data_IF_551398389097
#
_entry.id   IF_551398389097
#
_cell.length_a   1.000
_cell.length_b   1.000
_cell.length_c   1.000
_cell.angle_alpha   90.00
_cell.angle_beta   90.00
_cell.angle_gamma   90.00
#
_symmetry.space_group_name_H-M   'P 1'
#
loop_
_entity.id
_entity.type
_entity.pdbx_description
1 polymer ?
#
# COMPACT_ATOMS: atom_id res chain seq x y z
N UNK A 1 -17.56 7.67 16.39
CA UNK A 1 -18.18 6.12 15.51
C UNK A 1 -18.28 6.50 14.47
N UNK A 2 -18.56 5.38 13.50
CA UNK A 2 -18.21 5.74 12.13
C UNK A 2 -19.59 6.10 11.73
N UNK A 3 -20.16 7.08 10.77
CA UNK A 3 -21.47 7.48 10.75
C UNK A 3 -21.72 6.30 8.91
N UNK A 4 -23.08 6.12 9.33
CA UNK A 4 -24.34 4.95 8.39
C UNK A 4 -24.24 6.51 6.81
N UNK A 5 -24.05 6.57 5.71
CA UNK A 5 -24.22 7.11 4.81
C UNK A 5 -24.85 6.50 3.90
N UNK A 6 -25.74 7.43 3.70
CA UNK A 6 -27.14 6.27 2.32
C UNK A 6 -26.19 6.70 1.11
N UNK A 7 -25.76 5.58 0.71
CA UNK A 7 -24.54 5.74 -0.89
C UNK A 7 -25.50 4.63 -2.02
N UNK A 8 -25.51 4.99 -3.13
CA UNK A 8 -25.30 4.45 -4.35
C UNK A 8 -24.68 3.54 -4.42
N UNK A 9 -25.25 2.47 -4.92
CA UNK A 9 -24.58 1.27 -5.38
C UNK A 9 -22.80 2.08 -5.95
N UNK A 10 -22.85 2.59 -6.64
CA UNK A 10 -22.10 3.27 -8.13
C UNK A 10 -21.25 3.78 -6.87
N UNK A 11 -21.42 4.47 -5.61
CA UNK A 11 -20.83 5.25 -4.97
C UNK A 11 -20.00 4.61 -4.03
N UNK A 12 -20.43 3.19 -3.80
CA UNK A 12 -19.83 1.83 -3.21
C UNK A 12 -18.47 1.43 -3.79
N UNK A 13 -18.79 1.19 -4.93
CA UNK A 13 -18.03 -0.01 -5.75
C UNK A 13 -16.72 1.27 -6.26
N UNK A 14 -16.95 2.99 -6.58
CA UNK A 14 -15.76 3.61 -6.25
C UNK A 14 -15.13 3.90 -5.10
N UNK A 15 -15.50 3.82 -4.20
CA UNK A 15 -15.24 4.27 -2.75
C UNK A 15 -14.35 2.59 -2.48
N UNK A 16 -14.83 1.57 -3.07
CA UNK A 16 -14.47 0.21 -2.89
C UNK A 16 -12.65 0.06 -3.44
N UNK A 17 -12.68 0.48 -5.08
CA UNK A 17 -11.78 0.64 -5.31
C UNK A 17 -10.24 1.18 -5.08
N UNK A 18 -10.10 1.80 -4.55
CA UNK A 18 -8.55 2.70 -4.23
C UNK A 18 -7.96 1.38 -3.15
N UNK A 19 -9.28 0.27 -2.46
CA UNK A 19 -8.50 -0.38 -1.32
C UNK A 19 -8.48 -1.56 -1.80
N UNK A 20 -9.39 -2.11 -3.25
CA UNK A 20 -9.08 -3.58 -3.10
C UNK A 20 -7.95 -3.43 -4.48
N UNK A 21 -7.54 -2.30 -5.14
CA UNK A 21 -6.29 -2.35 -5.77
C UNK A 21 -5.44 -2.54 -4.61
N UNK A 22 -5.12 -1.89 -3.88
CA UNK A 22 -3.80 -1.64 -2.70
C UNK A 22 -3.86 -2.94 -2.39
N UNK A 23 -5.29 -4.12 -1.79
CA UNK A 23 -4.68 -5.02 -1.40
C UNK A 23 -4.15 -6.35 -2.66
N UNK A 24 -4.66 -6.04 -3.51
CA UNK A 24 -4.19 -6.77 -4.43
C UNK A 24 -2.65 -6.58 -4.58
N UNK A 25 -1.95 -5.72 -4.79
CA UNK A 25 -0.92 -5.15 -4.53
C UNK A 25 -0.22 -5.28 -3.21
N UNK A 26 -0.89 -5.75 -2.26
CA UNK A 26 -0.11 -6.15 -0.91
C UNK A 26 -0.26 -7.52 -0.99
N UNK A 27 -1.09 -8.33 -1.68
CA UNK A 27 -1.30 -10.04 -1.76
C UNK A 27 -0.68 -10.19 -2.89
N UNK A 28 -1.33 -9.98 -4.05
CA UNK A 28 -0.78 -10.90 -4.65
C UNK A 28 0.50 -10.42 -5.52
N UNK A 29 1.10 -8.77 -6.05
CA UNK A 29 2.01 -8.72 -6.01
C UNK A 29 3.29 -9.10 -5.15
N UNK A 30 3.26 -8.19 -3.51
CA UNK A 30 3.93 -9.07 -2.79
C UNK A 30 4.36 -10.20 -1.67
N UNK A 31 3.31 -10.47 -1.79
CA UNK A 31 3.31 -12.28 -1.45
C UNK A 31 3.16 -13.22 -2.79
N UNK A 32 2.69 -13.34 -3.34
CA UNK A 32 2.52 -14.01 -4.50
C UNK A 32 3.49 -14.39 -5.79
N UNK A 33 3.29 -12.64 -6.10
CA UNK A 33 4.75 -12.31 -7.26
C UNK A 33 6.14 -12.57 -6.67
N UNK A 34 6.22 -12.17 -5.80
CA UNK A 34 7.71 -12.00 -4.56
C UNK A 34 7.67 -13.39 -4.46
N UNK A 35 7.01 -14.74 -4.38
CA UNK A 35 7.73 -15.68 -3.62
C UNK A 35 7.94 -16.74 -5.03
N UNK A 36 6.91 -16.42 -6.29
CA UNK A 36 7.24 -17.16 -7.15
C UNK A 36 8.51 -16.49 -8.04
N UNK A 37 8.68 -15.24 -8.05
CA UNK A 37 10.12 -14.87 -8.44
C UNK A 37 11.43 -15.61 -7.62
N UNK A 38 10.85 -15.10 -6.69
CA UNK A 38 12.13 -16.05 -5.58
C UNK A 38 12.22 -17.64 -5.80
N UNK A 39 11.23 -18.41 -5.77
CA UNK A 39 11.30 -19.79 -6.35
C UNK A 39 12.36 -19.99 -7.43
N UNK A 40 12.41 -18.68 -8.23
CA UNK A 40 13.27 -18.59 -9.57
C UNK A 40 14.57 -17.84 -9.73
N UNK A 41 15.04 -17.70 -8.09
CA UNK A 41 16.03 -16.49 -8.19
C UNK A 41 17.38 -16.85 -8.72
N UNK A 42 17.54 -18.46 -8.62
CA UNK A 42 18.69 -19.11 -8.93
C UNK A 42 19.39 -18.87 -10.71
N UNK A 43 17.94 -18.95 -11.62
CA UNK A 43 17.77 -18.21 -12.75
C UNK A 43 17.93 -17.13 -13.17
N UNK A 44 16.97 -16.13 -12.67
CA UNK A 44 16.81 -15.30 -12.83
C UNK A 44 16.79 -14.10 -11.44
N UNK A 45 17.90 -13.92 -11.62
CA UNK A 45 17.36 -13.13 -10.00
C UNK A 45 16.93 -11.35 -10.09
N UNK A 46 17.43 -10.75 -11.49
CA UNK A 46 16.54 -9.60 -11.60
C UNK A 46 15.27 -9.79 -11.41
N UNK A 47 14.06 -10.66 -11.78
CA UNK A 47 12.94 -10.84 -11.60
C UNK A 47 12.32 -10.70 -10.62
N UNK A 48 12.57 -10.50 -9.58
CA UNK A 48 12.46 -10.06 -8.28
C UNK A 48 12.36 -8.70 -7.89
N UNK A 49 12.76 -8.00 -9.14
CA UNK A 49 12.39 -6.45 -9.37
C UNK A 49 11.20 -5.88 -9.83
N UNK A 50 11.03 -6.73 -10.36
CA UNK A 50 9.04 -6.73 -10.70
C UNK A 50 8.00 -6.27 -10.15
N UNK A 51 8.38 -6.85 -8.90
CA UNK A 51 7.77 -7.13 -7.31
C UNK A 51 7.45 -5.31 -6.78
N UNK A 52 8.82 -4.89 -6.53
CA UNK A 52 8.78 -3.13 -6.41
C UNK A 52 8.34 -2.35 -7.13
N UNK A 53 8.63 -2.52 -8.76
CA UNK A 53 8.71 -1.60 -9.76
C UNK A 53 7.13 -1.77 -10.23
N UNK A 54 6.71 -2.90 -10.02
CA UNK A 54 4.72 -2.76 -10.27
C UNK A 54 4.41 -2.07 -9.25
N UNK A 55 4.88 -2.40 -7.95
CA UNK A 55 3.90 -1.65 -6.43
C UNK A 55 4.66 0.04 -6.73
N UNK A 56 5.51 0.48 -6.73
CA UNK A 56 4.98 1.87 -6.92
C UNK A 56 4.47 2.75 -8.40
N UNK A 57 4.15 1.71 -9.13
CA UNK A 57 3.57 1.87 -10.63
C UNK A 57 1.89 2.04 -10.17
N UNK A 58 1.46 1.23 -9.46
CA UNK A 58 0.12 0.91 -8.65
C UNK A 58 0.08 1.82 -7.47
N UNK A 59 0.93 2.12 -6.38
CA UNK A 59 0.86 2.73 -5.26
C UNK A 59 0.87 4.57 -5.98
N UNK A 60 1.94 4.45 -6.97
CA UNK A 60 1.76 6.34 -7.56
C UNK A 60 0.38 6.42 -8.22
N UNK A 61 -0.22 5.57 -8.94
CA UNK A 61 -1.48 5.66 -9.23
C UNK A 61 -2.69 6.29 -8.35
N UNK A 62 -2.77 5.37 -7.19
CA UNK A 62 -3.40 5.36 -6.29
C UNK A 62 -3.60 6.69 -5.75
N UNK A 63 -1.90 7.31 -5.90
CA UNK A 63 -1.83 8.62 -4.85
C UNK A 63 -2.39 9.90 -5.66
N UNK A 64 -2.22 9.77 -7.19
CA UNK A 64 -1.93 10.48 -8.46
C UNK A 64 -3.87 10.93 -8.35
N UNK A 65 -4.81 9.75 -8.54
CA UNK A 65 -5.73 9.44 -8.22
C UNK A 65 -6.89 10.06 -7.28
N UNK A 66 -6.50 9.44 -6.12
CA UNK A 66 -6.81 10.21 -4.88
C UNK A 66 -6.68 12.20 -4.70
N UNK A 67 -5.93 12.58 -5.39
CA UNK A 67 -5.81 13.89 -5.64
C UNK A 67 -7.01 14.15 -6.73
N UNK A 68 -6.84 13.87 -7.57
CA UNK A 68 -8.02 14.17 -8.71
C UNK A 68 -9.14 14.51 -8.24
N UNK A 69 -9.86 12.84 -7.58
CA UNK A 69 -10.69 12.90 -7.13
C UNK A 69 -11.22 14.16 -5.41
N UNK A 70 -10.14 14.26 -4.76
CA UNK A 70 -10.10 15.41 -3.74
C UNK A 70 -10.82 16.44 -4.83
N UNK A 71 -10.07 17.24 -5.95
CA UNK A 71 -10.38 18.26 -6.40
C UNK A 71 -11.96 18.34 -7.11
N UNK A 72 -12.45 16.82 -7.81
CA UNK A 72 -13.41 16.61 -8.51
C UNK A 72 -14.97 17.17 -7.46
N UNK A 73 -15.84 17.36 -8.34
CA UNK A 73 -17.03 16.82 -7.68
C UNK A 73 -17.88 15.76 -6.93
N UNK A 74 -17.25 14.59 -7.09
CA UNK A 74 -17.55 13.84 -6.26
C UNK A 74 -17.88 13.74 -4.71
N UNK A 75 -18.75 12.68 -4.43
CA UNK A 75 -19.60 12.49 -3.43
C UNK A 75 -18.58 13.06 -2.04
N UNK A 76 -19.01 13.41 -1.11
CA UNK A 76 -17.84 13.24 0.47
C UNK A 76 -18.05 11.63 0.75
N UNK A 77 -18.74 10.79 0.39
CA UNK A 77 -18.25 9.35 0.48
C UNK A 77 -17.25 8.67 -0.30
N UNK A 78 -17.21 9.07 -1.86
CA UNK A 78 -16.44 8.66 -2.57
C UNK A 78 -14.96 9.71 -1.84
N UNK A 79 -15.13 10.61 -1.89
CA UNK A 79 -13.66 11.60 -1.52
C UNK A 79 -13.59 11.53 -0.14
N UNK A 80 -13.85 10.34 0.64
CA UNK A 80 -13.71 10.29 2.27
C UNK A 80 -12.40 8.71 2.20
N UNK A 81 -13.46 8.12 1.47
CA UNK A 81 -12.81 6.94 1.05
C UNK A 81 -11.58 6.66 0.09
N UNK A 82 -11.10 7.47 -0.79
CA UNK A 82 -10.22 8.08 -1.63
C UNK A 82 -8.78 8.50 -0.72
N UNK A 83 -9.47 9.75 0.39
CA UNK A 83 -8.39 10.49 1.50
C UNK A 83 -7.69 9.27 2.28
N UNK A 84 -8.75 8.41 2.66
CA UNK A 84 -8.01 7.33 3.62
C UNK A 84 -7.06 6.34 2.73
N UNK A 85 -7.78 5.95 1.84
CA UNK A 85 -6.61 5.29 0.93
C UNK A 85 -5.36 6.04 0.37
N UNK A 86 -5.33 7.32 0.33
CA UNK A 86 -4.14 7.73 -0.27
C UNK A 86 -3.41 7.90 1.18
N UNK A 87 -3.72 8.08 2.38
CA UNK A 87 -2.86 8.40 3.47
C UNK A 87 -1.99 7.19 4.13
N UNK A 88 -3.04 5.90 3.39
CA UNK A 88 -2.48 4.70 3.86
C UNK A 88 -1.48 3.92 2.40
N UNK A 89 -1.64 4.46 1.52
CA UNK A 89 -0.85 4.20 0.40
C UNK A 89 0.14 5.34 0.06
N UNK A 90 0.42 6.24 1.08
CA UNK A 90 1.65 6.87 0.79
C UNK A 90 2.28 6.58 2.39
N UNK A 91 1.52 6.22 3.30
CA UNK A 91 2.45 5.13 4.26
C UNK A 91 3.52 3.96 3.47
N UNK A 92 2.66 2.90 3.06
CA UNK A 92 3.19 1.93 2.47
C UNK A 92 4.36 2.58 1.17
N UNK A 93 4.14 4.18 -0.02
CA UNK A 93 5.04 4.32 -0.71
C UNK A 93 6.16 4.66 0.24
N UNK A 94 6.24 5.37 1.22
CA UNK A 94 7.60 5.30 1.91
C UNK A 94 7.88 4.64 2.38
N UNK A 95 7.30 3.18 3.14
CA UNK A 95 7.88 1.94 3.73
C UNK A 95 8.61 1.64 2.63
N UNK A 96 7.99 1.56 1.63
CA UNK A 96 8.79 0.95 -0.05
C UNK A 96 10.09 1.18 -0.40
N UNK A 97 9.72 2.91 -0.34
CA UNK A 97 11.12 3.87 -0.83
C UNK A 97 12.24 3.40 0.14
N UNK A 98 11.84 3.31 1.61
CA UNK A 98 12.65 2.79 2.64
C UNK A 98 13.71 2.15 2.46
N UNK A 99 12.75 0.37 2.01
CA UNK A 99 13.13 -0.44 2.38
C UNK A 99 14.02 -0.75 0.85
N UNK A 100 13.56 -0.23 -0.56
CA UNK A 100 14.63 -0.23 -1.76
C UNK A 100 15.99 0.48 -1.30
N UNK A 101 15.56 1.68 -0.53
CA UNK A 101 16.85 2.57 -0.02
C UNK A 101 17.96 1.67 0.70
N UNK A 102 17.45 1.06 1.68
CA UNK A 102 18.69 0.01 2.84
C UNK A 102 18.60 -1.22 1.59
N UNK A 103 18.22 -1.53 1.04
CA UNK A 103 18.20 -2.97 0.04
C UNK A 103 19.32 -2.26 -0.41
N UNK A 104 19.45 -1.39 -1.62
CA UNK A 104 20.10 -0.80 -2.64
C UNK A 104 21.70 -0.05 -1.75
N UNK A 105 21.13 0.70 -0.68
CA UNK A 105 22.28 0.95 -0.02
C UNK A 105 22.98 -0.39 0.92
N UNK A 106 22.72 -1.41 1.20
CA UNK A 106 23.09 -2.37 2.33
C UNK A 106 23.94 -3.04 1.37
N UNK A 107 23.57 -3.31 -0.28
CA UNK A 107 24.37 -4.10 -1.04
C UNK A 107 25.46 -2.97 -1.78
N UNK A 108 25.35 -1.79 -1.51
CA UNK A 108 26.59 -1.35 -2.07
C UNK A 108 27.68 -1.10 -0.79
N UNK A 109 27.47 -0.90 0.17
CA UNK A 109 28.15 -0.64 1.04
C UNK A 109 29.02 -2.18 1.93
N UNK A 110 28.20 -3.49 1.45
CA UNK A 110 28.67 -4.36 1.62
C UNK A 110 29.62 -4.50 0.73
N UNK A 111 29.29 -4.31 -1.02
CA UNK A 111 30.35 -4.52 -1.67
C UNK A 111 31.38 -3.48 -1.68
N UNK A 112 31.49 -2.35 -1.22
CA UNK A 112 32.38 -1.47 -0.95
C UNK A 112 33.51 -1.93 0.26
N UNK A 113 33.07 -2.53 1.29
CA UNK A 113 33.55 -3.05 2.44
C UNK A 113 33.81 -4.58 2.56
N UNK A 114 33.84 -5.22 1.46
CA UNK A 114 34.13 -6.80 0.94
C UNK A 114 33.24 -7.10 2.16
N UNK A 115 32.36 -7.27 2.71
CA UNK A 115 31.69 -8.32 3.33
C UNK A 115 31.63 -9.73 3.08
N UNK A 116 31.31 -10.45 4.35
CA UNK A 116 30.64 -12.02 3.97
C UNK A 116 29.23 -11.61 3.06
N UNK A 117 29.11 -12.59 2.05
CA UNK A 117 27.74 -13.16 2.05
C UNK A 117 27.01 -13.29 2.81
N UNK A 118 27.20 -14.09 3.88
CA UNK A 118 26.35 -14.16 5.20
C UNK A 118 26.13 -12.81 5.67
N UNK A 119 26.75 -12.15 5.76
CA UNK A 119 26.54 -10.69 6.75
C UNK A 119 25.93 -9.68 5.69
N UNK A 120 25.72 -10.24 4.71
CA UNK A 120 24.74 -8.85 3.85
C UNK A 120 23.55 -9.92 3.55
N UNK A 121 23.39 -11.26 3.01
CA UNK A 121 22.27 -11.50 3.92
C UNK A 121 21.40 -10.96 4.57
N UNK A 122 21.85 -11.33 5.71
CA UNK A 122 21.71 -10.92 7.16
C UNK A 122 21.35 -9.51 7.38
N UNK A 123 22.04 -8.59 6.90
CA UNK A 123 21.17 -7.28 6.85
C UNK A 123 19.97 -7.11 5.93
N UNK A 124 20.29 -7.32 4.73
CA UNK A 124 19.27 -7.19 3.78
C UNK A 124 17.91 -7.89 4.00
N UNK A 125 17.95 -8.86 4.59
CA UNK A 125 16.66 -9.79 5.11
C UNK A 125 16.30 -10.06 6.06
N UNK A 126 17.25 -9.49 7.33
CA UNK A 126 17.00 -8.96 8.66
C UNK A 126 15.85 -7.83 8.66
N UNK A 127 17.05 -6.17 8.97
CA UNK A 127 17.11 -5.04 8.71
C UNK A 127 16.02 -4.63 7.31
N UNK A 128 16.09 -5.10 6.24
CA UNK A 128 15.38 -4.82 5.25
C UNK A 128 14.25 -5.29 5.12
N UNK A 129 13.85 -6.72 4.94
CA UNK A 129 12.76 -7.16 4.61
C UNK A 129 12.09 -7.88 5.82
N UNK A 130 12.26 -8.16 6.46
CA UNK A 130 11.53 -8.21 8.00
C UNK A 130 10.79 -7.61 8.06
N UNK A 131 10.80 -6.24 8.97
CA UNK A 131 10.07 -5.45 9.39
C UNK A 131 9.45 -4.93 8.33
N UNK A 132 9.30 -5.07 6.90
CA UNK A 132 8.61 -4.12 5.61
C UNK A 132 7.81 -5.35 6.05
N UNK A 133 7.84 -6.94 6.07
CA UNK A 133 6.95 -8.30 6.06
C UNK A 133 5.83 -7.73 7.29
N UNK A 134 6.02 -7.46 8.28
CA UNK A 134 4.90 -7.05 9.19
C UNK A 134 4.33 -5.75 8.45
N UNK A 135 4.88 -4.49 8.35
CA UNK A 135 3.91 -3.45 7.94
C UNK A 135 2.87 -4.17 7.03
N UNK A 136 3.90 -4.98 6.06
CA UNK A 136 2.61 -5.63 5.01
C UNK A 136 1.39 -5.90 5.66
N UNK A 137 1.57 -7.01 6.68
CA UNK A 137 0.26 -7.68 7.10
C UNK A 137 -0.54 -6.79 7.92
N UNK A 138 0.13 -5.85 8.72
CA UNK A 138 -0.76 -4.74 9.28
C UNK A 138 -1.36 -3.60 8.03
N UNK A 139 -1.26 -3.73 6.97
CA UNK A 139 -1.89 -2.71 5.99
C UNK A 139 -2.36 -3.26 5.05
N UNK A 140 -2.08 -4.95 4.93
CA UNK A 140 -3.34 -5.78 4.50
C UNK A 140 -4.62 -5.87 5.67
N UNK A 141 -4.61 -5.93 6.54
CA UNK A 141 -5.42 -5.94 7.60
C UNK A 141 -6.82 -4.39 7.51
N UNK A 142 -5.85 -3.55 7.98
CA UNK A 142 -6.26 -2.76 7.73
C UNK A 142 -7.18 -2.31 6.12
N UNK A 143 -6.53 -2.59 5.21
CA UNK A 143 -6.75 -2.42 4.19
C UNK A 143 -8.33 -3.40 3.98
N UNK A 144 -8.97 -4.61 3.94
CA UNK A 144 -9.30 -5.43 4.02
C UNK A 144 -10.99 -4.68 5.09
N UNK A 145 -10.54 -4.03 6.32
CA UNK A 145 -11.23 -3.64 7.17
C UNK A 145 -12.23 -2.15 6.31
N UNK A 146 -11.42 -1.62 5.60
CA UNK A 146 -11.57 -0.41 4.38
C UNK A 146 -12.49 -0.74 3.43
N UNK A 147 -12.13 -1.78 3.24
CA UNK A 147 -13.55 -2.71 2.06
C UNK A 147 -14.57 -2.70 2.07
N UNK A 148 -14.35 -3.45 3.83
CA UNK A 148 -16.11 -4.30 4.31
C UNK A 148 -16.48 -2.79 5.19
N UNK A 149 -15.79 -1.37 5.49
CA UNK A 149 -16.61 0.20 5.78
C UNK A 149 -17.29 0.52 4.70
N UNK A 150 -16.71 0.38 3.43
CA UNK A 150 -17.26 0.99 2.19
C UNK A 150 -18.47 0.12 1.30
N UNK A 151 -17.98 -1.09 1.91
CA UNK A 151 -19.24 -2.12 1.21
C UNK A 151 -20.58 -2.08 2.40
N UNK A 152 -20.72 -1.86 3.52
CA UNK A 152 -21.40 -1.39 4.92
C UNK A 152 -21.67 0.15 4.32
N UNK A 153 -21.40 0.84 3.64
CA UNK A 153 -21.66 2.52 3.56
C UNK A 153 -21.43 3.35 4.79
N UNK A 154 -20.34 2.76 5.63
CA UNK A 154 -19.52 3.79 6.68
C UNK A 154 -18.76 4.54 6.20
N UNK A 155 -18.65 5.92 6.90
CA UNK A 155 -17.70 6.55 6.49
C UNK A 155 -16.74 6.29 7.89
N UNK A 156 -15.23 6.85 6.66
CA UNK A 156 -14.37 6.55 7.54
C UNK A 156 -14.08 7.41 8.53
N UNK A 157 -13.75 6.82 10.12
CA UNK A 157 -13.14 8.12 11.42
C UNK A 157 -12.45 9.03 10.85
N UNK A 158 -12.62 10.37 11.30
CA UNK A 158 -12.26 11.35 10.95
C UNK A 158 -12.73 12.46 9.75
N UNK A 159 -14.12 11.99 8.75
CA UNK A 159 -14.16 12.55 7.77
C UNK A 159 -15.36 13.67 8.49
N UNK A 160 -15.00 14.93 8.36
CA UNK A 160 -15.94 16.29 8.60
C UNK A 160 -16.97 16.02 7.63
N UNK A 161 -18.38 15.43 8.39
CA UNK A 161 -19.60 16.12 7.70
C UNK A 161 -20.19 17.07 8.12
N UNK A 162 -20.68 17.74 7.21
CA UNK A 162 -21.18 18.90 7.54
C UNK A 162 -22.33 19.04 8.55
N UNK A 163 -22.97 18.29 8.70
CA UNK A 163 -23.68 17.93 9.79
C UNK A 163 -23.40 18.30 11.56
N UNK A 164 -21.60 17.94 11.57
CA UNK A 164 -20.68 17.75 12.93
C UNK A 164 -20.79 19.59 12.62
N UNK A 165 -20.70 20.64 11.74
CA UNK A 165 -20.10 21.89 11.44
C UNK A 165 -21.13 22.87 12.30
N UNK A 166 -22.29 22.22 12.40
CA UNK A 166 -23.60 23.29 13.10
C UNK A 166 -24.27 22.40 14.40
N UNK A 167 -22.81 22.27 15.57
CA UNK A 167 -23.15 22.26 17.03
C UNK A 167 -22.03 22.66 17.32
#
# INVERSE_FOLDING_TARGET
MSEKYIATPDEIVRAKWPHEIFLINLVFNHILVFASTFGVFSTFPLMVLIVPVTSFAITGYILIKARKVAASNDTLFVKAHWSLAHKRNSHFMWLLSVTCGVMAGGFWISHAMGWSKIATIALLGGVGLLPFMVSLLILIVLGNDAVHQAKSSKLPKGTITPAAATL
#
